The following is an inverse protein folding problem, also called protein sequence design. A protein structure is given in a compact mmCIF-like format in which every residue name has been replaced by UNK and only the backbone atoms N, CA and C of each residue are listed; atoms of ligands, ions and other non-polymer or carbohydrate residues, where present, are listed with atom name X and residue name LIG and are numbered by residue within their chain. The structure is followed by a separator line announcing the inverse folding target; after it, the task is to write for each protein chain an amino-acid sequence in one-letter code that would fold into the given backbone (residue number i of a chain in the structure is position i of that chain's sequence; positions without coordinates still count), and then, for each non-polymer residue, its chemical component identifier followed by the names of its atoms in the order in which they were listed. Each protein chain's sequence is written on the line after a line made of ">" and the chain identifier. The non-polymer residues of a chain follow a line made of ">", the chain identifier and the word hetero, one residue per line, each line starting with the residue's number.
data_IF_843229329643
#
_entry.id   IF_843229329643
#
_cell.length_a   1.000
_cell.length_b   1.000
_cell.length_c   1.000
_cell.angle_alpha   90.00
_cell.angle_beta   90.00
_cell.angle_gamma   90.00
#
_symmetry.space_group_name_H-M   'P 1'
#
loop_
_entity.id
_entity.type
_entity.pdbx_description
1 polymer ?
#
# COMPACT_ATOMS: atom_id res chain seq x y z
N UNK A 1 -28.77 -29.95 8.91
CA UNK A 1 -26.94 -30.20 9.46
C UNK A 1 -26.12 -29.34 8.75
N UNK A 2 -25.29 -28.44 9.18
CA UNK A 2 -24.46 -27.40 8.54
C UNK A 2 -23.38 -27.92 8.14
N UNK A 3 -22.54 -27.59 6.79
CA UNK A 3 -21.18 -26.96 7.06
C UNK A 3 -20.57 -27.10 5.29
N UNK A 4 -20.81 -25.75 4.80
CA UNK A 4 -19.96 -24.48 4.95
C UNK A 4 -18.77 -24.31 4.44
N UNK A 5 -18.95 -24.81 2.95
CA UNK A 5 -17.01 -24.34 2.56
C UNK A 5 -17.22 -23.45 2.03
N UNK A 6 -16.08 -22.15 2.49
CA UNK A 6 -15.65 -21.28 2.31
C UNK A 6 -14.66 -21.16 1.33
N UNK A 7 -15.09 -20.26 0.03
CA UNK A 7 -13.95 -20.39 -0.79
C UNK A 7 -12.67 -19.82 -0.96
N UNK A 8 -11.73 -20.09 -1.09
CA UNK A 8 -10.63 -19.80 -1.06
C UNK A 8 -10.54 -18.64 -1.93
N UNK A 9 -10.83 -17.19 -1.95
CA UNK A 9 -10.83 -15.68 -2.74
C UNK A 9 -9.19 -15.34 -2.91
N UNK A 10 -8.38 -16.17 -3.56
CA UNK A 10 -7.08 -16.12 -4.25
C UNK A 10 -6.82 -14.92 -4.78
N UNK A 11 -6.12 -13.81 -4.20
CA UNK A 11 -5.94 -12.51 -5.30
C UNK A 11 -5.37 -12.86 -6.67
N UNK A 12 -6.04 -12.49 -7.59
CA UNK A 12 -5.59 -12.67 -8.73
C UNK A 12 -4.28 -11.84 -9.16
N UNK A 13 -2.85 -12.44 -9.88
CA UNK A 13 -2.24 -11.49 -10.19
C UNK A 13 -2.75 -10.63 -11.21
N UNK A 14 -2.75 -9.36 -11.20
CA UNK A 14 -3.29 -8.94 -12.50
C UNK A 14 -1.85 -8.16 -12.63
N UNK A 15 -2.15 -7.89 -13.58
CA UNK A 15 -1.03 -7.08 -15.04
C UNK A 15 -0.92 -5.85 -15.02
N UNK A 16 -1.66 -5.10 -13.85
CA UNK A 16 -1.78 -3.34 -14.02
C UNK A 16 -0.30 -2.97 -13.59
N UNK A 17 -0.25 -2.10 -13.58
CA UNK A 17 1.00 -1.30 -12.79
C UNK A 17 1.17 -1.02 -11.41
N UNK A 18 -0.07 -0.77 -11.39
CA UNK A 18 -0.55 -0.45 -9.93
C UNK A 18 -1.38 -1.57 -9.10
N UNK A 19 -1.88 -1.66 -7.79
CA UNK A 19 -2.39 -2.26 -6.74
C UNK A 19 -3.83 -2.39 -6.98
N UNK A 20 -4.36 -2.76 -7.49
CA UNK A 20 -5.89 -2.45 -6.89
C UNK A 20 -6.69 -3.02 -5.44
N UNK A 21 -7.15 -2.14 -4.68
CA UNK A 21 -7.01 -2.84 -3.21
C UNK A 21 -8.76 -1.85 -3.48
N UNK A 22 -9.57 -2.63 -2.58
CA UNK A 22 -10.76 -2.15 -2.41
C UNK A 22 -10.70 -0.93 -1.47
N UNK A 23 -11.71 0.20 -1.36
CA UNK A 23 -11.84 1.77 -1.12
C UNK A 23 -11.55 1.76 0.01
N UNK A 24 -11.95 0.95 0.83
CA UNK A 24 -12.08 0.84 2.53
C UNK A 24 -10.73 0.46 2.90
N UNK A 25 -10.06 -0.35 2.31
CA UNK A 25 -8.50 -0.35 2.61
C UNK A 25 -7.75 0.02 1.95
N UNK A 26 -8.21 0.88 0.79
CA UNK A 26 -7.11 2.10 0.07
C UNK A 26 -7.25 3.56 0.85
N UNK A 27 -8.06 3.89 1.18
CA UNK A 27 -8.61 5.04 2.28
C UNK A 27 -7.77 5.16 3.37
N UNK A 28 -8.02 3.79 4.07
CA UNK A 28 -6.96 3.56 5.55
C UNK A 28 -5.40 3.48 4.72
N UNK A 29 -5.10 2.87 4.15
CA UNK A 29 -3.39 3.18 3.67
C UNK A 29 -3.23 4.02 3.63
N UNK A 30 -3.69 5.21 2.32
CA UNK A 30 -3.57 6.48 2.62
C UNK A 30 -3.58 7.19 3.17
N UNK A 31 -4.15 7.23 4.26
CA UNK A 31 -4.52 7.97 5.43
C UNK A 31 -2.86 7.54 6.42
N UNK A 32 -2.48 6.50 6.57
CA UNK A 32 -1.38 5.99 7.10
C UNK A 32 -0.29 6.41 6.68
N UNK A 33 -0.08 6.17 4.96
CA UNK A 33 0.95 6.93 4.10
C UNK A 33 1.19 8.39 4.39
N UNK A 34 0.63 9.33 4.26
CA UNK A 34 0.50 10.85 4.87
C UNK A 34 1.14 10.62 6.05
N UNK A 35 0.72 10.27 6.80
CA UNK A 35 1.23 10.22 8.45
C UNK A 35 2.68 10.23 8.54
N UNK A 36 2.87 8.91 7.93
CA UNK A 36 4.30 8.56 7.90
C UNK A 36 5.65 9.47 6.94
N UNK A 37 4.59 10.14 5.65
CA UNK A 37 5.02 10.59 4.42
C UNK A 37 5.78 11.81 5.55
N UNK A 38 4.65 12.65 6.00
CA UNK A 38 4.73 13.84 7.25
C UNK A 38 6.37 13.38 8.28
N UNK A 39 6.49 12.59 8.59
CA UNK A 39 7.91 12.01 8.99
C UNK A 39 9.17 12.01 8.51
N UNK A 40 8.90 12.18 7.55
CA UNK A 40 10.11 12.43 6.35
C UNK A 40 10.06 14.03 5.78
N UNK A 41 9.25 14.77 6.14
CA UNK A 41 9.15 15.77 5.32
C UNK A 41 8.84 16.25 4.42
N UNK A 42 7.78 15.05 4.01
CA UNK A 42 7.58 14.68 2.13
C UNK A 42 5.51 15.46 2.89
N UNK A 43 5.59 16.56 2.18
CA UNK A 43 4.15 17.48 1.73
C UNK A 43 3.59 16.70 1.10
N UNK A 44 2.34 16.31 1.25
CA UNK A 44 1.14 16.02 -0.19
C UNK A 44 0.81 17.41 -1.12
N UNK A 45 1.02 16.93 -2.53
CA UNK A 45 0.46 18.54 -3.05
C UNK A 45 -1.00 17.66 -3.53
N UNK A 46 -1.28 18.65 -4.26
CA UNK A 46 -2.57 18.47 -4.80
C UNK A 46 -2.63 17.24 -5.70
N UNK A 47 -3.11 16.37 -5.17
CA UNK A 47 -3.99 15.09 -5.78
C UNK A 47 -3.65 15.00 -7.41
N UNK A 48 -2.86 14.55 -8.36
CA UNK A 48 -3.41 14.22 -9.51
C UNK A 48 -4.25 13.20 -9.92
N UNK A 49 -4.34 11.80 -8.58
CA UNK A 49 -5.19 11.37 -8.87
C UNK A 49 -5.80 10.58 -7.79
N UNK A 50 -4.44 9.81 -6.57
CA UNK A 50 -4.57 9.45 -5.15
C UNK A 50 -3.69 10.38 -4.19
N UNK A 51 -2.32 10.32 -4.51
CA UNK A 51 -1.32 10.46 -4.12
C UNK A 51 -0.55 11.34 -4.82
N UNK A 52 0.32 12.39 -4.28
CA UNK A 52 0.82 13.24 -4.99
C UNK A 52 2.06 13.67 -4.56
N UNK A 53 3.46 13.79 -4.80
CA UNK A 53 4.47 14.65 -3.86
C UNK A 53 5.29 14.96 -5.02
N UNK A 54 6.25 16.45 -4.37
CA UNK A 54 7.23 16.76 -5.36
C UNK A 54 8.22 15.84 -5.87
N UNK A 55 9.08 15.49 -6.60
CA UNK A 55 10.34 14.30 -6.80
C UNK A 55 11.66 15.12 -5.94
N UNK A 56 11.28 16.67 -6.10
CA UNK A 56 12.89 17.06 -6.03
C UNK A 56 13.06 16.95 -4.31
N UNK A 57 12.19 16.96 -3.71
CA UNK A 57 11.69 16.27 -2.24
C UNK A 57 12.03 15.11 -1.82
N UNK A 58 12.19 14.27 -2.87
CA UNK A 58 12.01 12.74 -2.06
C UNK A 58 13.71 12.58 -2.25
N UNK A 59 14.39 11.85 -1.26
CA UNK A 59 15.58 11.75 -1.41
C UNK A 59 15.81 10.40 -2.25
N UNK A 60 16.83 10.11 -3.28
CA UNK A 60 16.88 8.58 -3.94
C UNK A 60 17.36 7.65 -3.49
N UNK A 61 16.99 6.78 -2.74
CA UNK A 61 17.78 5.04 -2.17
C UNK A 61 18.38 4.41 -3.27
N UNK A 62 19.07 3.37 -2.94
CA UNK A 62 19.30 2.25 -3.87
C UNK A 62 18.09 0.89 -3.90
N UNK A 63 16.96 1.43 -3.45
CA UNK A 63 16.13 0.38 -4.04
C UNK A 63 14.90 1.28 -4.32
N UNK A 64 15.17 2.84 -4.59
CA UNK A 64 14.13 3.84 -4.73
C UNK A 64 13.60 4.47 -4.51
N UNK A 65 13.14 5.43 -4.22
CA UNK A 65 12.77 7.04 -3.45
C UNK A 65 12.50 6.36 -2.06
N UNK A 66 12.89 7.46 -1.23
CA UNK A 66 13.12 7.07 0.44
C UNK A 66 11.30 7.85 0.89
N UNK A 67 10.43 6.40 0.70
CA UNK A 67 9.24 6.76 1.22
C UNK A 67 8.67 5.47 2.10
N UNK A 68 7.83 6.02 2.84
CA UNK A 68 6.97 4.90 3.99
C UNK A 68 7.07 3.48 3.35
N UNK A 69 7.71 2.34 3.59
CA UNK A 69 8.00 1.10 3.44
C UNK A 69 6.40 0.90 3.64
N UNK A 70 5.79 -0.31 2.72
CA UNK A 70 4.38 -0.75 2.87
C UNK A 70 4.76 -2.20 3.11
N UNK A 71 4.09 -3.32 3.72
CA UNK A 71 4.39 -4.59 4.34
C UNK A 71 2.97 -5.05 4.35
N UNK A 72 3.00 -6.17 3.52
CA UNK A 72 1.99 -6.83 3.01
C UNK A 72 2.30 -7.79 3.89
N UNK A 73 0.99 -8.52 5.51
CA UNK A 73 1.25 -9.33 6.28
C UNK A 73 0.62 -10.26 5.64
N UNK A 74 0.98 -11.49 4.98
CA UNK A 74 0.64 -12.58 4.54
C UNK A 74 0.14 -13.75 5.68
N UNK A 75 -0.82 -14.14 5.52
CA UNK A 75 -1.46 -15.56 6.37
C UNK A 75 0.08 -16.33 5.82
N UNK A 76 1.11 -17.08 6.84
CA UNK A 76 1.83 -18.34 6.93
C UNK A 76 1.71 -19.23 8.18
N UNK A 77 1.68 -19.83 7.71
CA UNK A 77 1.29 -21.74 8.75
C UNK A 77 2.87 -22.12 9.23
N UNK A 78 3.31 -21.38 9.24
CA UNK A 78 5.12 -21.98 9.36
C UNK A 78 5.44 -20.82 9.94
N UNK A 79 5.50 -20.77 11.11
CA UNK A 79 6.26 -19.67 11.95
C UNK A 79 7.31 -20.40 12.78
N UNK A 80 8.55 -20.17 12.47
CA UNK A 80 9.70 -20.83 12.76
C UNK A 80 9.90 -20.51 14.35
#
# INVERSE_FOLDING_TARGET
>A
MILGGEGRRSAPLQSTPYTALQTVILDALVDAFIKESAVLNLTEIAPVKLLSYAAEKIESTRVGPAVPTIDLVLQNESVF
#
